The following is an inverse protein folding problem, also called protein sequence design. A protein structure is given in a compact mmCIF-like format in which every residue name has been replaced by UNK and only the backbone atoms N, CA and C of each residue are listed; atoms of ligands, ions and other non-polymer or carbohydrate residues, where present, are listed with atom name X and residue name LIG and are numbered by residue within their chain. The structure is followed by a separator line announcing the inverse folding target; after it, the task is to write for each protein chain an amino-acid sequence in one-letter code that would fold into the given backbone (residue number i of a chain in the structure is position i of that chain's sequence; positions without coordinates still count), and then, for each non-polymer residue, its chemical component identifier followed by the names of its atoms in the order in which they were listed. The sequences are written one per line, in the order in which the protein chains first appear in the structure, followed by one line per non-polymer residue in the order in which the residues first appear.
data_IF_963255114895
#
_entry.id   IF_963255114895
#
_cell.length_a   1.000
_cell.length_b   1.000
_cell.length_c   1.000
_cell.angle_alpha   90.00
_cell.angle_beta   90.00
_cell.angle_gamma   90.00
#
_symmetry.space_group_name_H-M   'P 1'
#
loop_
_entity.id
_entity.type
_entity.pdbx_description
1 polymer ?
#
# COMPACT_ATOMS: atom_id res chain seq x y z
N UNK A 1 -14.07 -15.56 -3.25
CA UNK A 1 -12.97 -14.95 -2.97
C UNK A 1 -12.80 -13.64 -3.51
N UNK A 2 -13.66 -12.17 -2.79
CA UNK A 2 -13.89 -11.10 -3.28
C UNK A 2 -12.94 -10.11 -3.55
N UNK A 3 -12.56 -9.99 -5.41
CA UNK A 3 -11.81 -8.87 -5.54
C UNK A 3 -12.42 -7.95 -5.43
N UNK A 4 -12.13 -7.43 -4.30
CA UNK A 4 -11.94 -5.47 -3.66
C UNK A 4 -11.24 -5.28 -3.82
N UNK A 5 -11.35 -4.29 -5.13
CA UNK A 5 -10.37 -3.29 -4.99
C UNK A 5 -9.79 -1.59 -4.07
N UNK A 6 -10.50 -1.47 -3.67
CA UNK A 6 -10.58 -1.12 -2.09
C UNK A 6 -10.73 -1.56 -1.01
N UNK A 7 -9.68 -1.45 0.23
CA UNK A 7 -9.18 -1.55 1.37
C UNK A 7 -10.15 -0.60 2.44
N UNK A 8 -11.01 -1.16 3.02
CA UNK A 8 -11.25 -0.63 4.62
C UNK A 8 -9.76 -0.39 5.62
N UNK A 9 -9.79 0.44 6.44
CA UNK A 9 -8.89 0.23 7.55
C UNK A 9 -9.15 -0.76 8.14
N UNK A 10 -10.07 -0.96 8.84
CA UNK A 10 -10.34 -1.98 9.34
C UNK A 10 -9.70 -3.65 8.60
N UNK A 11 -9.92 -3.94 7.21
CA UNK A 11 -9.34 -4.69 6.14
C UNK A 11 -8.00 -4.65 6.44
N UNK A 12 -7.07 -3.49 6.47
CA UNK A 12 -5.95 -3.50 6.57
C UNK A 12 -5.01 -3.67 8.00
N UNK A 13 -5.95 -3.63 8.94
CA UNK A 13 -5.53 -4.22 10.38
C UNK A 13 -5.64 -5.52 10.23
N UNK A 14 -6.91 -5.86 9.60
CA UNK A 14 -7.04 -7.53 9.85
C UNK A 14 -5.99 -8.13 8.99
N UNK A 15 -5.18 -7.72 7.63
CA UNK A 15 -3.98 -7.94 6.80
C UNK A 15 -3.14 -8.10 7.80
N UNK A 16 -3.08 -7.34 8.68
CA UNK A 16 -1.65 -7.15 9.66
C UNK A 16 -0.65 -6.41 8.78
N UNK A 17 -0.82 -5.29 8.17
CA UNK A 17 -0.02 -4.34 7.73
C UNK A 17 0.14 -3.21 8.40
N UNK A 18 -0.93 -2.58 9.25
CA UNK A 18 -0.27 -1.70 10.36
C UNK A 18 -2.12 -1.42 11.20
N UNK A 19 -1.37 -1.43 12.73
CA UNK A 19 -2.90 -1.03 13.01
C UNK A 19 -3.69 0.65 12.35
N UNK A 20 -4.62 0.81 12.70
CA UNK A 20 -5.13 2.02 12.43
C UNK A 20 -4.69 3.29 12.67
N UNK A 21 -3.57 3.43 13.82
CA UNK A 21 -3.10 4.92 14.45
C UNK A 21 -1.82 5.03 13.34
N UNK A 22 -1.15 3.93 13.31
CA UNK A 22 -0.05 3.71 12.24
C UNK A 22 -0.22 3.98 10.78
N UNK A 23 -1.02 3.40 10.37
CA UNK A 23 -1.99 4.27 9.08
C UNK A 23 -1.47 5.36 8.77
N UNK A 24 -2.55 6.39 9.54
CA UNK A 24 -2.50 7.80 9.82
C UNK A 24 -1.55 8.62 10.10
N UNK A 25 -0.75 7.65 10.39
CA UNK A 25 0.40 8.30 11.01
C UNK A 25 1.60 8.17 9.80
N UNK A 26 1.68 7.07 8.96
CA UNK A 26 2.75 7.62 7.81
C UNK A 26 1.67 8.02 6.68
N UNK A 27 0.52 8.24 6.61
CA UNK A 27 -0.04 9.00 5.93
C UNK A 27 0.19 10.41 5.91
N UNK A 28 0.33 10.49 7.27
CA UNK A 28 0.28 12.18 7.58
C UNK A 28 1.85 12.72 7.27
N UNK A 29 2.44 11.32 7.53
CA UNK A 29 4.35 11.43 6.72
C UNK A 29 4.95 11.21 5.72
N UNK A 30 3.73 10.99 4.51
CA UNK A 30 3.54 10.94 3.36
C UNK A 30 4.61 9.66 3.00
N UNK A 31 4.55 8.54 3.86
CA UNK A 31 4.83 7.67 3.84
C UNK A 31 4.17 6.06 3.15
N UNK A 32 2.63 6.37 3.77
CA UNK A 32 1.54 5.32 3.10
C UNK A 32 0.76 6.28 2.11
N UNK A 33 -0.04 5.54 1.22
CA UNK A 33 -0.64 5.80 0.06
C UNK A 33 -2.13 6.95 0.90
N UNK A 34 -2.29 7.89 -0.38
CA UNK A 34 -3.61 8.46 0.43
C UNK A 34 -4.74 7.60 0.30
N UNK A 35 -5.63 7.82 0.97
CA UNK A 35 -7.27 7.51 1.41
C UNK A 35 -7.63 8.25 0.17
N UNK A 36 -7.88 7.26 -0.64
CA UNK A 36 -10.11 7.51 -1.57
C UNK A 36 -10.57 8.14 -0.64
N UNK A 37 -10.99 9.26 -0.68
CA UNK A 37 -12.13 9.79 -0.01
C UNK A 37 -13.83 9.15 -0.25
N UNK A 38 -14.02 8.04 -0.03
CA UNK A 38 -15.29 7.41 -0.28
C UNK A 38 -16.44 8.06 0.91
N UNK A 39 -16.97 9.00 0.36
CA UNK A 39 -18.08 9.58 1.01
C UNK A 39 -18.11 9.97 2.74
N UNK A 40 -18.57 8.80 3.47
CA UNK A 40 -18.06 9.01 4.87
C UNK A 40 -16.67 7.90 5.32
N UNK A 41 -16.23 6.72 4.22
CA UNK A 41 -15.12 6.18 4.53
C UNK A 41 -13.92 6.64 4.00
N UNK A 42 -12.41 6.83 4.23
CA UNK A 42 -11.38 6.23 3.87
C UNK A 42 -11.02 5.43 3.33
N UNK A 43 -10.66 4.89 2.01
CA UNK A 43 -10.54 3.78 1.10
C UNK A 43 -8.98 3.95 1.09
N UNK A 44 -8.92 2.78 0.92
CA UNK A 44 -7.20 2.70 0.17
C UNK A 44 -7.19 1.59 -0.82
N UNK A 45 -6.46 2.18 -2.27
CA UNK A 45 -6.35 0.57 -3.63
C UNK A 45 -5.90 0.01 -2.81
N UNK A 46 -6.04 -1.36 -3.11
CA UNK A 46 -5.08 -2.56 -3.07
C UNK A 46 -3.94 -2.38 -3.58
N UNK A 47 -3.93 -2.23 -4.80
CA UNK A 47 -2.75 -1.86 -5.83
C UNK A 47 -1.30 -1.00 -4.70
N UNK A 48 -2.16 0.29 -4.73
CA UNK A 48 -1.14 1.24 -3.97
C UNK A 48 -0.53 0.47 -2.38
N UNK A 49 -1.27 -0.39 -1.38
CA UNK A 49 -0.56 -0.66 -0.34
C UNK A 49 -0.21 -2.42 -0.48
N UNK A 50 -0.06 -2.75 -1.88
CA UNK A 50 0.76 -3.63 -1.88
C UNK A 50 1.87 -2.97 -2.77
N UNK A 51 1.78 -1.90 -3.46
CA UNK A 51 3.15 -1.35 -3.76
C UNK A 51 3.94 -1.10 -2.61
N UNK A 52 2.77 -0.07 -2.18
CA UNK A 52 4.05 0.29 -0.66
C UNK A 52 4.86 -1.14 0.17
N UNK A 53 3.91 -2.59 0.38
CA UNK A 53 4.48 -3.08 0.93
C UNK A 53 5.88 -3.74 0.56
N UNK A 54 5.59 -3.65 -1.11
CA UNK A 54 6.96 -4.44 -1.61
C UNK A 54 8.22 -2.98 -1.59
N UNK A 55 7.67 -2.13 -1.27
CA UNK A 55 8.81 -0.76 -1.15
C UNK A 55 9.16 -1.01 -0.02
N UNK A 56 8.68 -1.21 1.24
CA UNK A 56 8.52 -1.61 2.47
C UNK A 56 9.74 -2.75 2.73
N UNK A 57 9.59 -4.06 1.96
CA UNK A 57 10.36 -5.29 1.99
C UNK A 57 11.73 -5.26 1.86
N UNK A 58 12.39 -4.61 3.03
CA UNK A 58 14.05 -4.91 2.91
C UNK A 58 14.96 -5.46 1.77
N UNK A 59 14.27 -6.82 1.82
CA UNK A 59 14.98 -8.10 0.85
C UNK A 59 14.71 -8.06 -0.29
N UNK A 60 13.93 -6.94 -0.94
CA UNK A 60 13.83 -6.58 -2.17
C UNK A 60 15.04 -5.92 -2.37
N UNK A 61 16.19 -6.28 -2.38
CA UNK A 61 17.14 -5.43 -2.85
C UNK A 61 16.83 -5.37 -4.52
N UNK A 62 16.79 -3.98 -4.80
CA UNK A 62 16.48 -3.86 -6.03
C UNK A 62 17.76 -4.48 -6.98
N UNK A 63 17.82 -5.72 -7.61
CA UNK A 63 17.99 -6.20 -8.34
C UNK A 63 17.24 -6.63 -9.18
N UNK A 64 16.44 -6.84 -10.17
CA UNK A 64 16.91 -6.87 -11.73
C UNK A 64 15.98 -6.09 -12.93
N UNK A 65 16.62 -5.81 -14.17
CA UNK A 65 15.63 -5.56 -15.13
C UNK A 65 15.70 -3.94 -14.94
N UNK A 66 16.27 -3.25 -15.44
CA UNK A 66 16.84 -2.16 -16.40
C UNK A 66 17.85 -2.67 -17.75
N UNK A 67 17.97 -4.32 -18.18
CA UNK A 67 18.40 -4.60 -19.09
C UNK A 67 18.05 -3.57 -20.46
N UNK A 68 18.60 -2.49 -20.83
CA UNK A 68 18.71 -1.65 -21.84
C UNK A 68 18.42 -3.25 -23.14
N UNK A 69 17.53 -3.01 -23.66
CA UNK A 69 17.13 -3.33 -25.21
C UNK A 69 17.63 -2.15 -25.89
N UNK A 70 19.11 -2.43 -26.45
CA UNK A 70 19.52 -1.64 -27.16
C UNK A 70 21.11 -2.85 -27.90
N UNK A 71 20.70 -3.31 -28.97
CA UNK A 71 21.77 -4.16 -29.89
C UNK A 71 20.74 -4.22 -31.47
#
# INVERSE_FOLDING_TARGET
MTLKALLTIQELEEMGIASRTKIYYLVKRGDFPKPLKYDRTNRWAREDVQAWLDKQNPNHTKGDEDGRLAA
#
